data_IF_334357747092
#
_entry.id   IF_334357747092
#
_cell.length_a   1.000
_cell.length_b   1.000
_cell.length_c   1.000
_cell.angle_alpha   90.00
_cell.angle_beta   90.00
_cell.angle_gamma   90.00
#
_symmetry.space_group_name_H-M   'P 1'
#
loop_
_entity.id
_entity.type
_entity.pdbx_description
1 polymer ?
#
# COMPACT_ATOMS: atom_id res chain seq x y z
N UNK A 1 30.12 -9.14 -10.19
CA UNK A 1 29.66 -10.35 -9.47
C UNK A 1 28.23 -10.70 -10.33
N UNK A 2 27.82 -12.10 -10.42
CA UNK A 2 26.47 -12.25 -11.41
C UNK A 2 25.46 -11.89 -10.49
N UNK A 3 24.98 -11.08 -11.28
CA UNK A 3 23.49 -10.46 -11.46
C UNK A 3 22.41 -11.80 -12.16
N UNK A 4 22.35 -12.79 -11.33
CA UNK A 4 20.80 -13.80 -11.72
C UNK A 4 20.17 -13.45 -11.00
N UNK A 5 19.10 -12.02 -11.55
CA UNK A 5 18.05 -11.67 -11.11
C UNK A 5 17.55 -13.06 -11.85
N UNK A 6 16.52 -13.83 -11.82
CA UNK A 6 15.41 -14.84 -12.30
C UNK A 6 14.78 -13.40 -13.42
N UNK A 7 14.34 -13.60 -14.66
CA UNK A 7 13.17 -12.94 -15.27
C UNK A 7 12.37 -13.01 -14.85
N UNK A 8 11.37 -12.71 -14.06
CA UNK A 8 10.26 -12.82 -13.18
C UNK A 8 9.43 -12.31 -14.35
N UNK A 9 8.57 -13.04 -15.03
CA UNK A 9 7.63 -12.43 -15.90
C UNK A 9 7.06 -10.91 -15.58
N UNK A 10 6.33 -10.30 -16.31
CA UNK A 10 5.92 -8.63 -16.05
C UNK A 10 4.30 -9.27 -15.41
N UNK A 11 3.84 -10.43 -15.71
CA UNK A 11 2.41 -10.88 -14.67
C UNK A 11 3.19 -11.20 -13.71
N UNK A 12 4.09 -12.00 -13.47
CA UNK A 12 4.13 -12.50 -11.83
C UNK A 12 4.92 -11.17 -10.87
N UNK A 13 5.31 -10.19 -11.27
CA UNK A 13 6.12 -9.02 -10.80
C UNK A 13 4.39 -8.47 -10.25
N UNK A 14 3.67 -7.97 -11.12
CA UNK A 14 2.24 -7.59 -11.55
C UNK A 14 1.06 -8.53 -10.22
N UNK A 15 1.47 -9.12 -10.10
CA UNK A 15 0.47 -10.13 -9.19
C UNK A 15 1.45 -10.28 -7.73
N UNK A 16 2.54 -10.23 -7.36
CA UNK A 16 2.98 -10.13 -6.17
C UNK A 16 3.28 -8.63 -5.96
N UNK A 17 3.49 -7.47 -6.70
CA UNK A 17 3.18 -6.31 -5.98
C UNK A 17 2.03 -6.03 -5.33
N UNK A 18 0.52 -6.45 -6.71
CA UNK A 18 -0.73 -6.74 -6.03
C UNK A 18 -0.70 -6.98 -4.44
N UNK A 19 -0.68 -8.73 -4.50
CA UNK A 19 0.01 -9.30 -3.37
C UNK A 19 -0.13 -9.19 -2.24
N UNK A 20 1.09 -8.06 -2.42
CA UNK A 20 2.11 -6.92 -1.24
C UNK A 20 1.12 -5.98 -0.87
N UNK A 21 0.65 -5.28 -1.53
CA UNK A 21 -0.18 -3.79 -1.27
C UNK A 21 -1.94 -4.64 -0.88
N UNK A 22 -2.34 -5.44 -1.40
CA UNK A 22 -3.62 -6.05 -0.74
C UNK A 22 -2.95 -6.36 0.84
N UNK A 23 -2.25 -6.99 0.73
CA UNK A 23 -1.97 -7.86 2.54
C UNK A 23 -1.85 -6.88 3.70
N UNK A 24 -0.83 -6.00 2.94
CA UNK A 24 -0.52 -4.26 3.48
C UNK A 24 -1.36 -3.37 3.79
N UNK A 25 -1.61 -3.15 2.62
CA UNK A 25 -3.26 -1.91 2.66
C UNK A 25 -4.24 -2.41 2.58
N UNK A 26 -5.02 -3.69 2.45
CA UNK A 26 -5.80 -3.88 2.06
C UNK A 26 -6.98 -3.73 2.95
N UNK A 27 -6.44 -3.75 4.60
CA UNK A 27 -7.44 -3.49 5.58
C UNK A 27 -7.97 -2.12 5.79
N UNK A 28 -6.90 -1.21 5.38
CA UNK A 28 -6.82 0.24 5.58
C UNK A 28 -7.78 0.79 4.14
N UNK A 29 -8.07 0.01 3.20
CA UNK A 29 -8.77 0.48 2.34
C UNK A 29 -10.63 0.20 2.42
N UNK A 30 -11.20 1.60 2.07
CA UNK A 30 -12.70 1.42 1.57
C UNK A 30 -12.76 0.44 0.66
N UNK A 31 -12.27 0.75 -0.25
CA UNK A 31 -12.71 0.00 -1.61
C UNK A 31 -11.11 -1.72 -1.95
N UNK A 32 -11.79 -2.56 -2.02
CA UNK A 32 -10.80 -3.50 -2.66
C UNK A 32 -9.94 -2.82 -3.65
N UNK A 33 -8.79 -3.22 -3.80
CA UNK A 33 -7.81 -2.52 -4.99
C UNK A 33 -7.76 -3.29 -6.12
N UNK A 34 -8.45 -2.85 -7.09
CA UNK A 34 -8.52 -3.11 -8.61
C UNK A 34 -7.18 -2.76 -9.03
N UNK A 35 -6.95 -3.87 -10.07
CA UNK A 35 -5.75 -4.16 -10.72
C UNK A 35 -5.77 -2.97 -11.90
N UNK A 36 -6.92 -2.49 -12.00
CA UNK A 36 -7.07 -1.27 -13.41
C UNK A 36 -6.26 -0.10 -12.88
N UNK A 37 -6.48 0.03 -11.37
CA UNK A 37 -5.95 1.29 -10.72
C UNK A 37 -4.45 1.38 -10.40
N UNK A 38 -3.66 0.15 -10.60
CA UNK A 38 -2.01 -0.38 -10.17
C UNK A 38 -1.76 0.22 -11.72
N UNK A 39 -0.70 1.49 -11.77
CA UNK A 39 0.01 1.78 -12.37
C UNK A 39 1.39 0.97 -12.39
N UNK A 40 1.36 0.30 -12.73
CA UNK A 40 2.89 -0.77 -12.47
C UNK A 40 3.95 -0.14 -13.88
N UNK A 41 4.84 0.36 -12.63
CA UNK A 41 6.28 0.63 -13.17
C UNK A 41 7.04 -0.61 -13.32
N UNK A 42 6.94 -1.31 -14.40
CA UNK A 42 7.23 -3.12 -14.29
C UNK A 42 8.81 -2.75 -14.66
N UNK A 43 9.45 -1.45 -14.85
CA UNK A 43 11.06 -1.49 -15.57
C UNK A 43 11.49 -1.10 -14.12
N UNK A 44 10.91 -0.47 -12.94
CA UNK A 44 11.90 -0.54 -11.63
C UNK A 44 11.33 -1.52 -10.55
N UNK A 45 10.17 -2.06 -10.94
CA UNK A 45 9.92 -3.13 -9.93
C UNK A 45 8.80 -2.50 -8.66
N UNK A 46 8.62 -1.27 -9.38
CA UNK A 46 7.43 -0.40 -8.39
C UNK A 46 6.01 -0.41 -8.87
N UNK A 47 5.16 0.10 -8.38
CA UNK A 47 3.60 -0.18 -8.41
C UNK A 47 3.25 1.19 -7.59
N UNK A 48 2.49 2.17 -8.76
CA UNK A 48 1.65 2.81 -7.91
C UNK A 48 0.49 3.24 -8.12
N UNK A 49 -0.04 3.09 -6.77
CA UNK A 49 -1.88 3.29 -6.95
C UNK A 49 -2.26 4.93 -6.58
N UNK A 50 -3.39 5.37 -6.97
CA UNK A 50 -2.96 7.12 -7.00
C UNK A 50 -5.18 6.75 -6.50
N UNK A 51 -5.18 8.12 -5.96
CA UNK A 51 -6.74 8.52 -5.26
C UNK A 51 -7.05 7.49 -4.21
N UNK A 52 -7.10 7.46 -3.51
CA UNK A 52 -7.44 6.19 -2.27
C UNK A 52 -7.85 6.60 -1.32
N UNK A 53 -9.18 5.57 -0.59
CA UNK A 53 -9.88 6.37 0.30
C UNK A 53 -9.28 4.96 1.40
N UNK A 54 -9.29 6.02 2.75
CA UNK A 54 -9.14 4.75 3.80
C UNK A 54 -10.57 4.41 4.58
N UNK A 55 -10.13 3.46 4.72
CA UNK A 55 -11.30 2.41 5.96
C UNK A 55 -11.38 3.53 7.28
N UNK A 56 -12.16 3.83 7.92
CA UNK A 56 -12.31 4.64 8.75
C UNK A 56 -12.54 3.57 10.02
N UNK A 57 -13.15 1.89 9.83
CA UNK A 57 -12.90 1.25 10.90
C UNK A 57 -11.47 0.84 11.27
N UNK A 58 -10.77 0.21 10.01
CA UNK A 58 -9.66 0.33 10.07
C UNK A 58 -8.45 1.43 10.76
N UNK A 59 -8.50 3.01 10.78
CA UNK A 59 -7.36 3.68 11.53
C UNK A 59 -8.55 4.17 12.43
N UNK A 60 -10.15 3.85 13.31
CA UNK A 60 -10.40 3.97 14.15
C UNK A 60 -9.87 2.66 15.38
N UNK A 61 -9.38 1.54 14.91
CA UNK A 61 -8.75 0.45 15.40
C UNK A 61 -7.42 0.67 15.80
N UNK A 62 -6.69 1.33 15.14
CA UNK A 62 -5.42 1.83 15.24
C UNK A 62 -4.95 2.90 16.09
N UNK A 63 -6.16 4.02 16.38
CA UNK A 63 -6.02 5.15 17.00
C UNK A 63 -6.65 4.78 18.59
N UNK A 64 -7.70 3.54 18.75
CA UNK A 64 -7.86 3.06 19.79
C UNK A 64 -6.62 2.04 20.36
N UNK A 65 -6.40 1.17 19.72
CA UNK A 65 -5.09 0.65 20.26
C UNK A 65 -4.27 1.91 20.69
N UNK A 66 -3.91 2.66 19.91
CA UNK A 66 -2.89 3.85 20.57
C UNK A 66 -3.50 4.41 21.87
N UNK A 67 -4.74 4.19 22.28
CA UNK A 67 -5.50 4.66 23.22
C UNK A 67 -5.61 6.46 22.91
N UNK A 68 -5.46 6.57 21.56
CA UNK A 68 -6.25 8.18 21.06
C UNK A 68 -8.08 8.39 21.40
N UNK A 69 -8.68 9.66 22.35
CA UNK A 69 -10.61 9.34 21.94
C UNK A 69 -10.24 9.87 20.60
N UNK A 70 -10.10 9.80 19.66
CA UNK A 70 -10.49 9.95 18.38
C UNK A 70 -11.10 9.24 17.30
N UNK A 71 -11.87 9.83 16.28
CA UNK A 71 -12.36 9.31 15.30
C UNK A 71 -11.99 9.83 13.92
N UNK A 72 -11.83 8.64 12.99
CA UNK A 72 -11.76 9.37 11.11
C UNK A 72 -12.83 9.94 10.94
N UNK A 73 -13.10 10.85 10.84
CA UNK A 73 -14.12 11.40 9.60
C UNK A 73 -14.15 11.35 8.36
N UNK A 74 -12.58 11.52 7.48
CA UNK A 74 -12.29 11.49 5.92
C UNK A 74 -10.99 11.02 6.07
N UNK A 75 -10.33 9.83 5.43
CA UNK A 75 -9.33 9.62 5.41
C UNK A 75 -9.04 9.10 3.52
N UNK A 76 -8.01 10.03 3.17
CA UNK A 76 -7.54 9.86 1.81
C UNK A 76 -6.00 10.01 1.36
N UNK A 77 -5.66 9.17 0.59
CA UNK A 77 -4.37 8.94 0.14
C UNK A 77 -4.11 9.65 -1.37
N UNK A 78 -3.21 10.62 -1.53
CA UNK A 78 -3.22 10.71 -2.88
C UNK A 78 -2.51 9.94 -4.12
N UNK A 79 -1.19 9.00 -3.41
CA UNK A 79 -0.78 8.29 -4.04
C UNK A 79 -0.01 7.21 -3.50
N UNK A 80 0.28 5.69 -3.43
CA UNK A 80 0.70 4.94 -2.76
C UNK A 80 1.62 4.18 -3.75
N UNK A 81 3.05 3.94 -3.49
CA UNK A 81 4.43 2.99 -4.26
C UNK A 81 4.59 2.25 -2.86
N UNK A 82 4.41 1.21 -4.34
CA UNK A 82 5.18 -0.10 -3.73
C UNK A 82 6.59 -0.37 -4.42
N UNK A 83 7.36 -0.90 -3.57
CA UNK A 83 8.72 -1.17 -4.19
C UNK A 83 9.19 -2.78 -3.38
N UNK A 84 9.35 -3.56 -4.55
CA UNK A 84 9.77 -4.76 -4.47
C UNK A 84 10.94 -5.01 -5.28
N UNK A 85 11.86 -5.62 -3.87
CA UNK A 85 13.19 -6.08 -4.00
C UNK A 85 13.42 -6.87 -4.62
N UNK A 86 12.79 -7.42 -6.28
CA UNK A 86 13.08 -8.38 -7.35
C UNK A 86 14.28 -9.17 -6.93
N UNK A 87 15.49 -8.24 -7.28
CA UNK A 87 16.83 -9.20 -7.14
C UNK A 87 17.30 -9.71 -5.27
N UNK A 88 16.85 -9.19 -4.58
CA UNK A 88 17.06 -9.38 -2.97
C UNK A 88 15.69 -9.76 -2.56
N UNK A 89 14.42 -10.47 -3.13
CA UNK A 89 13.13 -11.10 -2.50
C UNK A 89 13.88 -12.01 -1.44
N UNK A 90 13.00 -11.92 -0.24
CA UNK A 90 14.12 -12.79 1.28
C UNK A 90 14.77 -12.56 1.92
N UNK A 91 15.59 -11.21 1.46
CA UNK A 91 16.82 -10.61 1.92
C UNK A 91 16.23 -9.03 2.39
N UNK A 92 15.64 -8.96 1.32
CA UNK A 92 15.67 -7.45 2.09
C UNK A 92 13.81 -6.74 1.58
N UNK A 93 13.36 -6.17 2.60
CA UNK A 93 12.06 -6.04 2.70
C UNK A 93 11.29 -5.25 1.72
N UNK A 94 9.70 -5.57 1.50
CA UNK A 94 9.11 -4.44 0.78
C UNK A 94 9.44 -2.83 1.08
N UNK A 95 9.41 -2.27 0.25
CA UNK A 95 9.04 -0.84 0.67
C UNK A 95 7.86 -0.06 0.39
N UNK A 96 7.26 0.57 1.32
CA UNK A 96 5.82 1.24 0.88
C UNK A 96 5.71 2.91 1.23
N UNK A 97 5.48 3.25 -0.27
CA UNK A 97 5.80 5.10 0.46
C UNK A 97 4.32 5.70 0.16
N UNK A 98 3.48 5.99 1.26
CA UNK A 98 2.18 6.86 1.12
C UNK A 98 2.47 8.00 0.88
N UNK A 99 1.74 8.95 -0.35
CA UNK A 99 2.31 10.22 -0.21
C UNK A 99 1.07 11.40 -0.76
N UNK A 100 0.59 12.24 0.10
CA UNK A 100 -0.11 13.40 0.22
C UNK A 100 -1.55 12.39 1.07
N UNK A 101 -0.84 11.95 2.02
CA UNK A 101 -2.01 11.59 3.44
C UNK A 101 -2.73 12.55 3.89
N UNK A 102 -3.80 12.43 3.61
CA UNK A 102 -4.76 13.38 4.31
C UNK A 102 -6.00 12.55 5.63
N UNK A 103 -5.81 13.08 6.78
CA UNK A 103 -6.59 12.63 7.60
C UNK A 103 -7.31 13.64 8.58
N UNK A 104 -9.07 13.58 8.50
CA UNK A 104 -9.52 14.72 9.07
C UNK A 104 -10.59 13.59 10.14
N UNK A 105 -9.85 14.26 11.64
CA UNK A 105 -9.98 13.69 12.79
C UNK A 105 -11.01 14.53 13.84
N UNK A 106 -11.94 13.77 14.57
CA UNK A 106 -13.00 14.27 15.14
C UNK A 106 -12.88 13.67 16.73
N UNK A 107 -12.91 13.93 17.59
CA UNK A 107 -13.43 13.88 19.36
C UNK A 107 -14.17 12.54 18.82
N UNK A 108 -13.83 11.17 20.00
CA UNK A 108 -14.79 10.19 20.25
C UNK A 108 -15.42 10.16 21.49
N UNK A 109 -16.56 10.77 21.47
CA UNK A 109 -17.82 10.99 22.20
C UNK A 109 -18.21 9.69 22.94
#
# INVERSE_FOLDING_TARGET
MRRWAPSWSEALKARAARYALERSLGPFLEERLRLEQLSLDLRGGTGTLRDLRLSATAVDEVLAEAGAPLELREGCVGSVTITVPWAALGTEPCGLRLTRLRLALGPRE
#
